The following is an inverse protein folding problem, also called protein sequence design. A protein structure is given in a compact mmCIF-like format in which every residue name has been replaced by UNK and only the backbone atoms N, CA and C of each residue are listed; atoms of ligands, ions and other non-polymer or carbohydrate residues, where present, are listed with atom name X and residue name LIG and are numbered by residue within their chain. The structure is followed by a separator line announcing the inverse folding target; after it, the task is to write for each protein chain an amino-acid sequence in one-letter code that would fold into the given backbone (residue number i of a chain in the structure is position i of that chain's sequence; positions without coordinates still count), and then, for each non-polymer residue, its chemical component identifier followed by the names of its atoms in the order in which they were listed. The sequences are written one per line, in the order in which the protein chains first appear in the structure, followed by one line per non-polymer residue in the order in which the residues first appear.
data_IF_964585562947
#
_entry.id   IF_964585562947
#
_cell.length_a   1.000
_cell.length_b   1.000
_cell.length_c   1.000
_cell.angle_alpha   90.00
_cell.angle_beta   90.00
_cell.angle_gamma   90.00
#
_symmetry.space_group_name_H-M   'P 1'
#
loop_
_entity.id
_entity.type
_entity.pdbx_description
1 polymer ?
#
# COMPACT_ATOMS: atom_id res chain seq x y z
N UNK A 1 16.75 -2.06 24.10
CA UNK A 1 15.27 -1.80 23.05
C UNK A 1 15.21 -1.25 21.71
N UNK A 2 14.06 -2.13 20.49
CA UNK A 2 14.87 -1.74 19.13
C UNK A 2 13.38 -1.09 19.08
N UNK A 3 13.68 0.19 18.22
CA UNK A 3 12.94 0.98 17.86
C UNK A 3 12.45 0.54 16.33
N UNK A 4 10.89 1.18 15.96
CA UNK A 4 11.08 1.03 14.42
C UNK A 4 11.24 1.80 13.84
N UNK A 5 11.94 3.14 14.39
CA UNK A 5 13.39 3.71 13.57
C UNK A 5 14.28 2.97 12.95
N UNK A 6 14.82 2.38 13.87
CA UNK A 6 16.15 1.51 13.80
C UNK A 6 16.63 0.47 12.51
N UNK A 7 14.86 -0.09 12.74
CA UNK A 7 14.82 -0.71 11.30
C UNK A 7 14.25 -0.08 10.58
N UNK A 8 13.68 0.77 10.12
CA UNK A 8 12.94 2.06 9.12
C UNK A 8 15.08 2.26 8.37
N UNK A 9 15.97 2.42 9.63
CA UNK A 9 17.60 3.49 9.42
C UNK A 9 17.88 2.15 8.31
N UNK A 10 17.79 0.77 9.26
CA UNK A 10 18.37 -0.26 8.52
C UNK A 10 18.03 -0.50 7.22
N UNK A 11 17.15 -0.89 7.01
CA UNK A 11 16.44 -1.14 5.73
C UNK A 11 16.06 -0.08 4.64
N UNK A 12 15.74 1.24 4.88
CA UNK A 12 16.09 2.24 3.80
C UNK A 12 17.43 3.16 3.34
N UNK A 13 18.71 2.92 4.34
CA UNK A 13 19.60 3.08 4.34
C UNK A 13 20.54 3.07 3.16
N UNK A 14 20.19 1.19 2.87
CA UNK A 14 20.97 0.81 1.67
C UNK A 14 20.04 1.12 0.16
N UNK A 15 18.87 1.27 0.24
CA UNK A 15 17.83 0.97 -0.88
C UNK A 15 18.06 3.35 -1.20
N UNK A 16 18.05 3.90 -0.05
CA UNK A 16 18.50 5.32 -0.31
C UNK A 16 19.79 5.17 -1.25
N UNK A 17 20.77 4.68 -0.95
CA UNK A 17 22.26 4.69 -1.40
C UNK A 17 22.16 4.07 -2.41
N UNK A 18 21.46 2.92 -2.98
CA UNK A 18 20.86 2.28 -4.03
C UNK A 18 20.54 3.04 -4.99
N UNK A 19 19.51 4.24 -4.81
CA UNK A 19 19.11 5.48 -5.77
C UNK A 19 19.88 5.83 -6.09
N UNK A 20 20.81 6.41 -6.13
CA UNK A 20 21.98 7.26 -6.36
C UNK A 20 22.41 6.63 -7.86
N UNK A 21 22.57 5.20 -7.61
CA UNK A 21 23.23 4.27 -8.78
C UNK A 21 22.36 3.95 -9.84
N UNK A 22 20.98 3.64 -9.38
CA UNK A 22 19.39 3.31 -10.38
C UNK A 22 18.90 3.93 -11.53
N UNK A 23 18.68 3.64 -12.54
CA UNK A 23 18.18 4.91 -13.28
C UNK A 23 16.65 3.75 -13.96
N UNK A 24 15.82 4.79 -14.85
CA UNK A 24 14.80 4.33 -14.68
C UNK A 24 13.66 3.56 -14.18
N UNK A 25 13.11 2.71 -14.55
CA UNK A 25 11.83 1.66 -13.94
C UNK A 25 12.93 0.90 -12.76
N UNK A 26 13.84 0.53 -12.73
CA UNK A 26 14.69 -0.20 -11.26
C UNK A 26 14.40 1.53 -10.18
N UNK A 27 15.02 2.13 -10.75
CA UNK A 27 15.23 3.88 -9.32
C UNK A 27 13.31 4.12 -8.88
N UNK A 28 12.58 3.86 -9.68
CA UNK A 28 11.40 4.41 -9.65
C UNK A 28 10.36 3.00 -8.61
N UNK A 29 10.78 1.98 -8.99
CA UNK A 29 10.28 0.89 -7.93
C UNK A 29 11.04 1.14 -6.61
N UNK A 30 12.23 1.13 -6.51
CA UNK A 30 13.20 1.54 -5.49
C UNK A 30 12.66 2.84 -4.51
N UNK A 31 11.71 3.78 -5.07
CA UNK A 31 11.45 4.91 -5.04
C UNK A 31 10.49 4.53 -4.08
N UNK A 32 9.06 4.02 -4.91
CA UNK A 32 8.00 3.81 -4.53
C UNK A 32 7.73 2.29 -3.02
N UNK A 33 8.69 1.93 -3.41
CA UNK A 33 9.15 0.99 -2.34
C UNK A 33 9.41 1.59 -0.50
N UNK A 34 10.69 2.69 -0.43
CA UNK A 34 10.96 3.60 0.24
C UNK A 34 9.51 4.56 0.86
N UNK A 35 9.16 4.84 -0.39
CA UNK A 35 7.42 5.49 0.06
C UNK A 35 6.47 5.08 1.12
N UNK A 36 6.58 3.66 0.29
CA UNK A 36 5.58 2.63 1.15
C UNK A 36 6.67 2.12 2.50
N UNK A 37 7.79 1.93 3.13
CA UNK A 37 7.98 1.86 4.11
C UNK A 37 7.87 3.25 5.10
N UNK A 38 8.38 4.26 4.54
CA UNK A 38 7.69 5.41 5.28
C UNK A 38 6.37 5.86 5.65
N UNK A 39 5.60 5.23 4.79
CA UNK A 39 4.21 5.49 5.18
C UNK A 39 3.44 4.70 5.99
N UNK A 40 4.51 3.21 5.89
CA UNK A 40 4.19 2.09 7.26
C UNK A 40 4.99 3.03 8.79
N UNK A 41 5.89 3.51 8.45
CA UNK A 41 6.53 3.96 9.81
C UNK A 41 5.28 5.19 10.01
N UNK A 42 5.20 6.24 9.55
CA UNK A 42 4.50 7.03 9.96
C UNK A 42 2.79 6.91 10.30
N UNK A 43 2.58 5.87 9.76
CA UNK A 43 0.78 4.84 9.92
C UNK A 43 1.43 4.35 11.77
N UNK A 44 2.29 3.54 11.99
CA UNK A 44 2.57 3.60 13.40
C UNK A 44 2.40 4.09 14.46
N UNK A 45 3.15 5.55 14.02
CA UNK A 45 2.89 6.77 14.85
C UNK A 45 1.62 7.28 15.27
N UNK A 46 1.44 7.41 13.70
CA UNK A 46 -0.51 8.29 14.08
C UNK A 46 -1.36 7.09 14.61
N UNK A 47 -1.08 5.74 14.34
CA UNK A 47 -2.49 4.83 15.36
C UNK A 47 -2.14 4.95 16.72
N UNK A 48 -0.57 5.73 16.77
CA UNK A 48 -0.06 5.37 18.60
C UNK A 48 -0.70 6.29 19.20
N UNK A 49 -0.38 7.70 18.12
CA UNK A 49 -0.77 9.57 18.75
C UNK A 49 -2.54 9.11 18.74
N UNK A 50 -2.90 8.62 17.77
CA UNK A 50 -4.65 8.33 17.75
C UNK A 50 -5.12 7.21 18.97
N UNK A 51 -4.51 6.26 19.09
CA UNK A 51 -4.85 5.47 20.05
C UNK A 51 -4.64 6.58 21.43
N UNK A 52 -3.99 6.69 22.00
CA UNK A 52 -3.28 7.75 23.07
C UNK A 52 -4.42 8.46 23.21
N UNK A 53 -4.85 9.33 22.24
CA UNK A 53 -5.59 10.68 22.50
C UNK A 53 -7.03 10.59 22.15
N UNK A 54 -7.73 9.11 22.32
CA UNK A 54 -8.85 8.44 22.00
C UNK A 54 -9.39 8.01 23.07
N UNK A 55 -8.23 7.61 24.24
CA UNK A 55 -8.37 6.61 25.14
C UNK A 55 -8.48 4.80 24.52
N UNK A 56 -7.96 4.71 23.84
CA UNK A 56 -8.50 3.32 22.89
C UNK A 56 -7.36 1.97 22.93
N UNK A 57 -7.89 0.64 23.30
CA UNK A 57 -6.41 -0.49 23.07
C UNK A 57 -5.79 0.04 21.51
N UNK A 58 -4.57 -0.72 21.34
CA UNK A 58 -4.02 -1.38 20.12
C UNK A 58 -5.42 -1.95 18.83
N UNK A 59 -5.41 -3.08 19.51
CA UNK A 59 -6.71 -3.47 18.84
C UNK A 59 -8.39 -2.64 18.80
N UNK A 60 -8.06 -1.53 18.78
CA UNK A 60 -9.10 -0.91 18.72
C UNK A 60 -8.90 0.07 17.73
N UNK A 61 -7.89 0.36 17.99
CA UNK A 61 -7.30 1.72 16.94
C UNK A 61 -6.88 0.70 15.74
N UNK A 62 -6.38 -0.11 15.76
CA UNK A 62 -6.09 -0.99 14.25
C UNK A 62 -7.50 -1.30 13.68
N UNK A 63 -8.72 -1.19 14.44
CA UNK A 63 -10.14 -1.75 13.63
C UNK A 63 -10.63 0.44 13.12
N UNK A 64 -10.12 0.87 13.87
CA UNK A 64 -10.94 2.53 13.98
C UNK A 64 -10.25 3.54 13.22
N UNK A 65 -8.82 3.52 13.07
CA UNK A 65 -8.05 4.21 12.67
C UNK A 65 -6.76 3.75 11.37
N UNK A 66 -5.81 2.66 11.85
CA UNK A 66 -5.38 2.30 10.78
C UNK A 66 -5.72 2.43 9.70
N UNK A 67 -6.99 1.35 9.20
CA UNK A 67 -7.64 1.11 7.81
C UNK A 67 -7.20 2.28 7.04
N UNK A 68 -8.32 3.37 7.65
CA UNK A 68 -8.05 4.56 6.92
C UNK A 68 -6.71 5.59 6.71
N UNK A 69 -6.10 5.58 7.76
CA UNK A 69 -4.83 5.86 7.93
C UNK A 69 -3.47 5.46 7.03
N UNK A 70 -3.74 4.27 6.72
CA UNK A 70 -2.44 3.60 6.32
C UNK A 70 -3.14 3.45 4.67
N UNK A 71 -4.57 3.48 4.33
CA UNK A 71 -4.63 3.84 2.67
C UNK A 71 -4.30 5.15 2.34
N UNK A 72 -4.87 6.22 3.31
CA UNK A 72 -4.33 7.82 2.71
C UNK A 72 -2.97 7.82 2.75
N UNK A 73 -1.74 7.16 3.53
CA UNK A 73 -0.71 7.39 3.73
C UNK A 73 -0.03 6.72 2.10
N UNK A 74 -0.35 5.27 2.06
CA UNK A 74 -0.22 4.66 1.02
C UNK A 74 -0.65 5.32 -0.48
N UNK A 75 -2.07 5.80 -0.41
CA UNK A 75 -2.23 7.05 -1.29
C UNK A 75 -1.62 8.06 -2.06
N UNK A 76 -1.08 8.97 -0.70
CA UNK A 76 -0.28 10.19 -1.13
C UNK A 76 1.05 10.30 -1.91
N UNK A 77 1.63 9.37 -2.03
CA UNK A 77 3.25 9.46 -2.87
C UNK A 77 2.71 8.79 -4.21
N UNK A 78 1.59 8.50 -4.55
CA UNK A 78 1.18 7.79 -5.75
C UNK A 78 0.40 8.87 -6.35
N UNK A 79 -0.44 9.49 -5.74
CA UNK A 79 -1.28 10.94 -5.84
C UNK A 79 -0.47 11.82 -6.53
N UNK A 80 0.59 11.93 -5.73
CA UNK A 80 1.82 13.09 -6.07
C UNK A 80 2.27 12.83 -7.47
N UNK A 81 2.95 11.93 -7.58
CA UNK A 81 3.41 11.46 -9.13
C UNK A 81 2.36 11.64 -10.09
N UNK A 82 0.85 11.48 -9.79
CA UNK A 82 0.22 11.05 -10.87
C UNK A 82 -0.23 12.65 -11.21
N UNK A 83 -0.30 13.39 -10.09
CA UNK A 83 -0.40 15.15 -10.30
C UNK A 83 0.54 15.75 -11.25
N UNK A 84 2.04 15.40 -11.04
CA UNK A 84 3.07 16.10 -11.26
C UNK A 84 3.30 15.63 -12.40
N UNK A 85 3.30 14.26 -12.97
CA UNK A 85 3.83 13.61 -13.76
C UNK A 85 3.48 13.09 -14.85
N UNK A 86 1.60 13.04 -14.90
CA UNK A 86 0.93 12.44 -15.65
C UNK A 86 0.96 11.09 -16.26
N UNK A 87 1.60 10.25 -15.65
CA UNK A 87 2.48 8.92 -16.10
C UNK A 87 0.85 7.91 -16.56
N UNK A 88 1.71 7.07 -17.03
CA UNK A 88 0.58 5.74 -17.64
C UNK A 88 0.19 5.63 -16.92
N UNK A 89 -1.41 4.59 -16.90
CA UNK A 89 -2.12 3.65 -16.12
C UNK A 89 -1.34 2.57 -15.66
N UNK A 90 -0.23 1.99 -16.28
CA UNK A 90 0.41 0.98 -15.72
C UNK A 90 0.90 1.39 -14.96
N UNK A 91 2.21 2.70 -15.23
CA UNK A 91 2.87 2.88 -14.34
C UNK A 91 2.20 3.69 -13.03
N UNK A 92 0.99 3.84 -13.02
CA UNK A 92 0.23 3.99 -11.92
C UNK A 92 -0.14 3.26 -11.04
N UNK A 93 -0.68 2.17 -11.44
CA UNK A 93 -0.85 0.70 -10.93
C UNK A 93 0.49 0.38 -10.29
N UNK A 94 1.44 -0.11 -11.22
CA UNK A 94 2.90 -0.72 -10.62
C UNK A 94 3.45 0.29 -9.43
N UNK A 95 2.99 1.24 -9.69
CA UNK A 95 3.73 2.24 -8.21
C UNK A 95 2.75 1.83 -7.21
N UNK A 96 1.53 1.77 -7.02
CA UNK A 96 0.51 1.72 -6.00
C UNK A 96 0.67 0.39 -5.44
N UNK A 97 1.08 -0.98 -6.17
CA UNK A 97 1.41 -2.21 -5.77
C UNK A 97 2.80 -1.97 -4.95
N UNK A 98 3.70 -1.17 -5.94
CA UNK A 98 5.19 -1.02 -4.83
C UNK A 98 4.65 -0.42 -3.76
N UNK A 99 4.44 0.61 -3.44
CA UNK A 99 3.67 1.26 -2.19
C UNK A 99 3.29 0.45 -1.18
N UNK A 100 2.08 -0.86 -1.47
CA UNK A 100 1.83 -1.16 -0.87
C UNK A 100 2.58 -2.78 -0.53
N UNK A 101 3.39 -3.06 -1.17
CA UNK A 101 4.66 -3.62 -0.81
C UNK A 101 5.32 -3.11 -0.16
N UNK A 102 6.13 -1.71 -0.49
CA UNK A 102 7.03 -1.27 1.04
C UNK A 102 6.56 -1.18 2.00
N UNK A 103 5.08 -1.01 2.55
CA UNK A 103 4.01 -1.02 3.63
C UNK A 103 4.24 -2.34 4.57
N UNK A 104 4.03 -2.92 3.49
CA UNK A 104 3.72 -4.98 4.44
C UNK A 104 5.29 -4.93 4.33
N UNK A 105 6.15 -4.45 3.96
CA UNK A 105 7.70 -5.33 4.27
C UNK A 105 8.35 -4.66 5.13
N UNK A 106 7.76 -3.26 5.54
CA UNK A 106 8.10 -2.86 6.87
C UNK A 106 7.30 -3.29 7.93
N UNK A 107 6.00 -3.04 7.77
CA UNK A 107 5.00 -3.58 8.88
C UNK A 107 5.34 -4.59 9.36
N UNK A 108 6.06 -5.84 8.43
CA UNK A 108 6.19 -7.38 8.65
C UNK A 108 7.70 -7.38 9.80
N UNK A 109 8.21 -6.67 8.99
CA UNK A 109 9.45 -6.32 9.59
C UNK A 109 9.58 -5.85 10.98
N UNK A 110 8.95 -5.14 11.56
CA UNK A 110 8.71 -4.20 12.55
C UNK A 110 7.62 -5.10 13.96
N UNK A 111 6.99 -5.74 13.52
CA UNK A 111 5.84 -7.25 13.90
C UNK A 111 6.85 -8.13 14.14
N UNK A 112 7.84 -8.72 13.38
CA UNK A 112 8.52 -10.03 13.75
C UNK A 112 9.98 -9.55 14.97
N UNK A 113 9.91 -8.16 14.72
CA UNK A 113 11.28 -7.96 15.86
C UNK A 113 10.53 -7.49 16.98
N UNK A 114 9.34 -6.71 17.42
CA UNK A 114 9.03 -6.53 18.36
C UNK A 114 8.03 -7.25 18.92
N UNK A 115 7.10 -8.44 18.47
CA UNK A 115 6.45 -9.17 18.82
C UNK A 115 7.35 -10.34 19.24
N UNK A 116 8.06 -10.94 18.27
CA UNK A 116 8.99 -12.46 17.81
C UNK A 116 7.61 -13.33 17.65
N UNK A 117 7.82 -14.11 17.02
CA UNK A 117 6.97 -15.98 17.62
C UNK A 117 7.93 -17.07 16.78
N UNK A 118 7.59 -17.53 17.98
CA UNK A 118 8.09 -19.18 17.97
C UNK A 118 7.00 -20.11 16.85
N UNK A 119 6.30 -19.46 16.87
CA UNK A 119 4.89 -20.73 16.13
C UNK A 119 5.44 -19.96 14.41
N UNK A 120 6.03 -20.48 13.47
CA UNK A 120 6.25 -20.41 11.91
C UNK A 120 5.43 -20.08 11.32
N UNK A 121 4.17 -21.10 11.17
CA UNK A 121 2.98 -21.20 10.79
C UNK A 121 1.92 -20.08 11.03
N UNK A 122 2.08 -19.65 12.28
CA UNK A 122 1.40 -18.14 12.23
C UNK A 122 2.35 -17.19 11.26
N UNK A 123 2.96 -16.87 11.31
CA UNK A 123 4.03 -16.06 11.35
C UNK A 123 4.07 -16.18 9.56
N UNK A 124 3.90 -17.13 8.80
CA UNK A 124 3.75 -17.08 7.45
C UNK A 124 2.31 -16.64 7.07
N UNK A 125 1.55 -17.64 7.69
CA UNK A 125 -0.11 -16.56 7.44
C UNK A 125 0.09 -15.91 7.49
N UNK A 126 -0.14 -14.94 8.75
CA UNK A 126 0.04 -13.23 8.77
C UNK A 126 0.50 -12.62 7.67
N UNK A 127 2.01 -13.02 7.81
CA UNK A 127 2.90 -12.17 6.77
C UNK A 127 2.13 -11.98 5.11
N UNK A 128 1.92 -13.55 4.95
CA UNK A 128 1.12 -13.31 3.39
C UNK A 128 -0.26 -12.71 3.21
N UNK A 129 -1.19 -13.43 4.51
CA UNK A 129 -2.24 -12.70 4.30
C UNK A 129 -2.41 -10.89 4.21
N UNK A 130 -1.80 -10.72 5.76
CA UNK A 130 -1.25 -9.23 5.58
C UNK A 130 -0.53 -8.58 3.95
N UNK A 131 0.00 -9.16 3.48
CA UNK A 131 1.09 -8.42 2.21
C UNK A 131 -0.31 -8.70 1.28
N UNK A 132 -0.77 -9.91 1.05
CA UNK A 132 -1.95 -9.87 0.26
C UNK A 132 -2.85 -8.40 0.56
N UNK A 133 -3.13 -8.50 1.45
CA UNK A 133 -4.47 -7.47 2.09
C UNK A 133 -4.19 -6.34 1.32
N UNK A 134 -2.89 -5.49 2.01
CA UNK A 134 -2.26 -4.25 1.40
C UNK A 134 -2.10 -4.25 -0.25
N UNK A 135 -1.37 -5.47 -0.83
CA UNK A 135 -1.71 -5.02 -2.41
C UNK A 135 -2.75 -5.59 -2.80
N UNK A 136 -3.95 -5.48 -2.71
CA UNK A 136 -5.60 -5.31 -2.64
C UNK A 136 -5.50 -4.60 -2.71
N UNK A 137 -5.51 -3.48 -1.42
CA UNK A 137 -6.14 -2.23 -1.20
C UNK A 137 -5.68 -1.01 -1.79
N UNK A 138 -4.17 -1.59 -2.28
CA UNK A 138 -3.12 -0.72 -3.06
C UNK A 138 -3.77 -0.59 -4.58
N UNK A 139 -4.02 -1.87 -5.00
CA UNK A 139 -4.38 -2.09 -6.43
C UNK A 139 -6.00 -1.81 -6.71
N UNK A 140 -6.42 -1.62 -5.79
CA UNK A 140 -8.20 -0.55 -5.40
C UNK A 140 -7.69 0.66 -5.69
N UNK A 141 -6.98 1.48 -4.87
CA UNK A 141 -6.73 2.63 -4.59
C UNK A 141 -5.77 2.69 -5.79
N UNK A 142 -5.02 2.84 -6.29
CA UNK A 142 -4.52 2.50 -7.44
C UNK A 142 -5.28 2.71 -8.64
N UNK A 143 -5.89 1.37 -8.65
CA UNK A 143 -7.04 1.89 -10.34
C UNK A 143 -8.14 3.14 -10.05
N UNK A 144 -8.46 3.52 -8.68
CA UNK A 144 -8.95 4.66 -8.57
C UNK A 144 -8.11 5.68 -9.35
N UNK A 145 -6.96 5.78 -9.02
CA UNK A 145 -5.90 7.11 -9.31
C UNK A 145 -5.74 7.33 -10.73
N UNK A 146 -6.02 5.85 -11.60
CA UNK A 146 -5.71 5.87 -13.07
C UNK A 146 -6.95 6.96 -13.76
N UNK A 147 -7.81 7.16 -13.57
CA UNK A 147 -8.90 8.36 -13.37
C UNK A 147 -9.08 10.04 -13.20
N UNK A 148 -7.97 10.45 -12.31
CA UNK A 148 -7.45 11.41 -11.52
C UNK A 148 -6.75 12.43 -13.45
N UNK A 149 -6.82 11.74 -14.37
CA UNK A 149 -5.52 12.53 -15.13
C UNK A 149 -7.01 12.86 -16.51
N UNK A 150 -7.94 12.55 -15.81
CA UNK A 150 -9.25 13.24 -16.79
C UNK A 150 -9.89 14.57 -16.06
N UNK A 151 -10.20 15.65 -16.10
CA UNK A 151 -10.39 16.46 -15.37
C UNK A 151 -11.64 16.65 -15.34
N UNK A 152 -12.49 15.56 -14.47
CA UNK A 152 -13.79 15.88 -14.42
C UNK A 152 -13.94 15.20 -12.96
N UNK A 153 -15.56 16.21 -12.33
CA UNK A 153 -16.38 15.10 -11.56
C UNK A 153 -15.94 13.96 -11.03
N UNK A 154 -16.20 12.79 -12.05
CA UNK A 154 -16.27 11.38 -11.58
C UNK A 154 -14.64 10.61 -11.52
N UNK A 155 -14.06 11.40 -11.60
CA UNK A 155 -12.27 11.31 -11.26
C UNK A 155 -12.15 11.10 -9.95
N UNK A 156 -12.40 12.36 -8.95
CA UNK A 156 -12.05 12.63 -8.01
C UNK A 156 -13.16 11.90 -7.11
N UNK A 157 -14.52 11.19 -7.64
CA UNK A 157 -15.79 10.59 -6.84
C UNK A 157 -15.49 8.90 -7.04
N UNK A 158 -14.20 8.70 -8.53
CA UNK A 158 -13.89 7.41 -8.24
C UNK A 158 -12.94 7.01 -7.22
N UNK A 159 -11.80 8.44 -7.18
CA UNK A 159 -10.94 8.45 -6.27
C UNK A 159 -10.91 7.86 -4.76
N UNK A 160 -11.86 8.85 -4.27
CA UNK A 160 -12.55 8.91 -2.74
C UNK A 160 -13.59 7.27 -2.95
N UNK A 161 -13.95 6.67 -3.57
CA UNK A 161 -14.82 5.79 -4.05
C UNK A 161 -13.81 4.40 -3.13
N UNK A 162 -12.70 4.42 -4.31
CA UNK A 162 -12.16 3.17 -4.06
C UNK A 162 -11.04 3.82 -2.91
N UNK A 163 -10.94 4.69 -2.63
CA UNK A 163 -10.04 5.07 -1.23
C UNK A 163 -10.41 4.07 -0.25
N UNK A 164 -11.93 4.59 0.17
CA UNK A 164 -12.84 4.13 0.96
C UNK A 164 -13.31 3.00 0.70
N UNK A 165 -13.07 1.64 -0.31
CA UNK A 165 -13.67 1.25 -0.89
C UNK A 165 -12.24 0.03 0.01
N UNK A 166 -11.05 0.65 -0.03
CA UNK A 166 -9.82 -0.21 0.16
C UNK A 166 -10.09 -0.12 1.94
N UNK A 167 -10.00 1.01 2.24
CA UNK A 167 -10.41 1.21 3.78
C UNK A 167 -11.30 0.24 4.43
N UNK A 168 -11.98 0.47 3.93
CA UNK A 168 -13.47 -0.58 5.00
C UNK A 168 -13.16 -2.23 4.15
N UNK A 169 -12.53 -2.47 2.99
CA UNK A 169 -11.87 -3.92 2.80
C UNK A 169 -10.70 -4.25 4.20
N UNK A 170 -9.59 -3.26 4.29
CA UNK A 170 -9.23 -3.13 4.90
C UNK A 170 -9.26 -3.74 6.80
N UNK A 171 -10.16 -2.65 7.43
CA UNK A 171 -11.19 -2.76 8.79
C UNK A 171 -11.50 -4.12 8.43
N UNK A 172 -12.46 -4.91 7.33
CA UNK A 172 -13.10 -5.99 7.64
C UNK A 172 -11.91 -7.18 7.74
N UNK A 173 -10.98 -6.95 6.99
CA UNK A 173 -9.53 -8.19 7.23
C UNK A 173 -9.34 -7.69 8.55
N UNK A 174 -8.46 -6.36 9.10
CA UNK A 174 -8.75 -6.30 10.97
C UNK A 174 -9.37 -7.28 11.77
N UNK A 175 -10.72 -6.64 11.79
CA UNK A 175 -11.84 -7.37 12.13
C UNK A 175 -11.98 -9.10 12.34
N UNK A 176 -12.02 -9.45 11.05
CA UNK A 176 -11.63 -10.71 10.89
C UNK A 176 -10.85 -11.80 11.57
N UNK A 177 -9.38 -11.31 11.64
CA UNK A 177 -8.13 -11.85 12.21
C UNK A 177 -8.25 -11.96 13.55
N UNK A 178 -8.96 -10.67 14.10
CA UNK A 178 -8.67 -10.57 15.78
C UNK A 178 -9.68 -11.60 16.48
N UNK A 179 -10.43 -11.87 15.63
CA UNK A 179 -11.67 -13.57 16.15
C UNK A 179 -10.24 -14.62 16.20
N UNK A 180 -11.37 -15.30 16.57
CA UNK A 180 -10.78 -16.80 16.58
C UNK A 180 -11.71 -17.62 15.75
N UNK A 181 -10.98 -19.19 15.71
CA UNK A 181 -11.31 -20.27 15.08
C UNK A 181 -11.84 -19.40 13.27
N UNK A 182 -13.31 -20.28 12.88
CA UNK A 182 -13.17 -20.14 11.63
C UNK A 182 -13.10 -19.09 10.99
N UNK A 183 -13.80 -17.62 11.85
CA UNK A 183 -13.75 -16.53 11.23
C UNK A 183 -12.00 -15.85 11.16
N UNK A 184 -11.14 -16.32 11.85
CA UNK A 184 -9.73 -16.06 11.47
C UNK A 184 -9.32 -16.89 10.65
N UNK A 185 -9.84 -18.05 10.11
CA UNK A 185 -8.87 -19.01 8.86
C UNK A 185 -9.77 -18.09 7.60
N UNK A 186 -10.89 -17.43 7.45
CA UNK A 186 -11.84 -17.04 7.27
C UNK A 186 -11.37 -15.10 6.18
N UNK A 187 -10.54 -14.59 7.50
CA UNK A 187 -9.83 -13.55 7.51
C UNK A 187 -8.58 -13.31 6.39
N UNK A 188 -7.74 -14.71 7.32
CA UNK A 188 -6.24 -15.27 6.44
C UNK A 188 -6.27 -15.43 4.63
N UNK A 189 -7.63 -16.56 4.53
CA UNK A 189 -8.10 -16.69 2.95
C UNK A 189 -8.57 -15.53 1.96
N UNK A 190 -8.78 -14.26 2.51
CA UNK A 190 -9.97 -13.41 2.23
C UNK A 190 -9.22 -12.44 0.91
N UNK A 191 -8.16 -12.58 1.64
CA UNK A 191 -6.96 -11.22 0.79
C UNK A 191 -6.41 -12.39 -0.45
N UNK A 192 -6.25 -13.47 -0.13
CA UNK A 192 -5.87 -14.41 -1.39
C UNK A 192 -7.09 -14.62 -2.31
N UNK A 193 -8.08 -14.81 -2.34
CA UNK A 193 -9.25 -15.48 -2.60
C UNK A 193 -9.64 -13.78 -3.36
N UNK A 194 -9.85 -12.69 -3.08
CA UNK A 194 -9.92 -11.16 -3.93
C UNK A 194 -8.81 -10.55 -4.38
N UNK A 195 -7.48 -11.32 -4.21
CA UNK A 195 -6.43 -10.88 -5.19
C UNK A 195 -6.25 -11.70 -6.52
N UNK A 196 -7.12 -12.62 -6.28
CA UNK A 196 -6.77 -13.89 -7.47
C UNK A 196 -8.22 -13.51 -8.22
N UNK A 197 -8.84 -12.84 -8.25
CA UNK A 197 -10.34 -12.44 -8.67
C UNK A 197 -9.90 -10.92 -9.04
N UNK A 198 -9.14 -10.04 -8.54
CA UNK A 198 -8.98 -8.97 -8.84
C UNK A 198 -7.76 -8.80 -10.33
N UNK A 199 -6.65 -9.95 -9.73
CA UNK A 199 -5.81 -10.12 -11.13
C UNK A 199 -6.59 -10.78 -12.65
N UNK A 200 -6.90 -11.54 -12.16
CA UNK A 200 -8.39 -12.00 -13.43
C UNK A 200 -8.56 -11.20 -13.95
N UNK A 201 -9.23 -10.14 -13.45
CA UNK A 201 -10.58 -9.04 -13.88
C UNK A 201 -8.90 -8.25 -14.35
N UNK A 202 -8.66 -8.10 -13.98
CA UNK A 202 -7.28 -6.92 -14.80
C UNK A 202 -6.51 -7.64 -16.00
N UNK A 203 -6.19 -8.87 -15.98
CA UNK A 203 -5.71 -9.69 -16.98
C UNK A 203 -6.80 -9.66 -18.15
N UNK A 204 -8.11 -10.03 -18.04
CA UNK A 204 -9.18 -9.52 -19.04
C UNK A 204 -9.82 -8.80 -19.51
N UNK A 205 -9.13 -7.22 -19.21
CA UNK A 205 -9.38 -6.08 -19.61
C UNK A 205 -9.04 -5.56 -20.51
N UNK A 206 -9.54 -4.90 -21.98
CA UNK A 206 -9.37 -4.59 -23.08
C UNK A 206 -8.26 -3.91 -23.13
N UNK A 207 -7.20 -4.37 -23.62
CA UNK A 207 -5.80 -3.57 -24.13
C UNK A 207 -5.67 -2.14 -23.87
N UNK A 208 -6.86 -2.00 -24.32
CA UNK A 208 -7.57 -0.23 -24.61
C UNK A 208 -7.48 0.41 -23.64
N UNK A 209 -7.85 -0.29 -22.19
CA UNK A 209 -7.85 0.83 -21.03
C UNK A 209 -6.62 0.82 -20.07
N UNK A 210 -5.32 0.17 -21.21
CA UNK A 210 -3.85 0.90 -20.18
C UNK A 210 -3.33 1.42 -21.40
N UNK A 211 -3.49 1.93 -22.71
CA UNK A 211 -2.83 2.44 -23.54
C UNK A 211 -3.54 3.92 -23.99
N UNK A 212 -3.17 5.04 -23.22
CA UNK A 212 -3.43 6.42 -23.30
C UNK A 212 -2.43 6.82 -23.85
N UNK A 213 -2.87 7.87 -25.29
CA UNK A 213 -1.67 8.67 -25.68
C UNK A 213 -0.85 9.94 -24.92
N UNK A 214 0.41 9.83 -25.09
CA UNK A 214 1.56 10.29 -24.35
C UNK A 214 1.11 12.29 -24.79
N UNK A 215 1.25 12.76 -24.20
CA UNK A 215 1.33 14.52 -24.03
C UNK A 215 2.53 15.37 -23.59
N UNK A 216 2.93 16.46 -24.14
CA UNK A 216 4.16 16.84 -24.48
C UNK A 216 5.24 17.16 -23.38
N UNK A 217 4.69 17.44 -21.76
CA UNK A 217 5.81 17.81 -21.18
C UNK A 217 6.69 16.77 -20.25
N UNK A 218 6.41 15.61 -20.93
CA UNK A 218 7.16 14.09 -20.42
C UNK A 218 8.16 13.94 -20.82
N UNK A 219 9.32 14.64 -22.03
CA UNK A 219 10.31 14.48 -21.89
C UNK A 219 11.43 15.36 -21.43
N UNK A 220 11.04 15.78 -20.35
CA UNK A 220 11.92 16.91 -19.45
C UNK A 220 12.51 15.98 -18.22
N UNK A 221 11.29 15.35 -17.77
CA UNK A 221 11.40 14.91 -16.63
C UNK A 221 11.54 12.95 -16.83
N UNK A 222 11.57 12.55 -17.90
CA UNK A 222 11.86 11.35 -18.35
C UNK A 222 13.24 10.91 -18.63
N UNK A 223 13.96 11.85 -18.64
CA UNK A 223 15.74 11.68 -18.28
C UNK A 223 16.07 11.78 -17.06
N UNK A 224 14.86 12.09 -15.86
CA UNK A 224 15.40 11.60 -14.24
C UNK A 224 14.80 10.48 -13.92
N UNK A 225 13.82 10.18 -14.52
CA UNK A 225 12.84 8.42 -14.21
C UNK A 225 13.12 7.41 -15.04
#
# INVERSE_FOLDING_TARGET
MIYAENIYIALAGPMLFSLMLMRGQARRTVFFLLCGMTASLLSAYLNSFGAAASDITADQASLLISPLGDEVLKLLPVLFYVLLLEPRRQDILSSALTVGLGFTLFENSCYIVLFGSEDLLYMLLRGFSTGAMHTVCSAVTGFGLTFLGRRHWPALVSTVGMLSLAATYHAVYNLLVLQTGAARNIGYALPFVTGLALAAALRDSPSGWVLGKRGGIQNFFQSWW
#
